data_IF_435213066168
#
_entry.id   IF_435213066168
#
_cell.length_a   1.000
_cell.length_b   1.000
_cell.length_c   1.000
_cell.angle_alpha   90.00
_cell.angle_beta   90.00
_cell.angle_gamma   90.00
#
_symmetry.space_group_name_H-M   'P 1'
#
loop_
_entity.id
_entity.type
_entity.pdbx_description
1 polymer ?
#
# COMPACT_ATOMS: atom_id res chain seq x y z
N UNK A 1 20.44 -8.42 -1.95
CA UNK A 1 19.35 -7.54 -0.78
C UNK A 1 18.20 -8.48 -0.85
N UNK A 2 18.02 -7.97 0.68
CA UNK A 2 16.12 -8.19 1.28
C UNK A 2 14.91 -7.25 0.14
N UNK A 3 14.66 -7.97 -0.62
CA UNK A 3 13.82 -7.36 -1.78
C UNK A 3 12.37 -6.95 -1.21
N UNK A 4 11.98 -5.93 -0.63
CA UNK A 4 10.84 -5.31 0.33
C UNK A 4 9.69 -5.08 -0.81
N UNK A 5 8.75 -5.19 -0.49
CA UNK A 5 7.32 -5.19 -0.61
C UNK A 5 6.76 -4.40 0.05
N UNK A 6 6.36 -3.00 -0.85
CA UNK A 6 5.61 -2.05 -0.32
C UNK A 6 4.21 -1.93 -0.79
N UNK A 7 3.01 -1.64 -0.34
CA UNK A 7 1.80 -2.01 -0.89
C UNK A 7 1.06 -0.60 0.26
N UNK A 8 0.95 0.63 -1.23
CA UNK A 8 0.59 1.91 -0.63
C UNK A 8 -1.65 1.69 -1.45
N UNK A 9 -2.25 1.52 -0.05
CA UNK A 9 -3.44 1.78 -0.19
C UNK A 9 -4.03 2.85 -0.17
N UNK A 10 -4.91 3.51 -1.25
CA UNK A 10 -6.02 4.75 -1.14
C UNK A 10 -7.15 4.71 -1.05
N UNK A 11 -8.64 5.23 -0.57
CA UNK A 11 -9.84 5.12 -1.41
C UNK A 11 -10.07 6.58 -2.15
N UNK A 12 -9.12 7.02 -2.43
CA UNK A 12 -8.79 8.63 -3.10
C UNK A 12 -7.51 8.35 -3.93
N UNK A 13 -6.82 9.15 -4.60
CA UNK A 13 -6.04 9.46 -5.35
C UNK A 13 -4.29 8.85 -4.80
N UNK A 14 -4.69 8.64 -4.09
CA UNK A 14 -2.92 8.04 -3.15
C UNK A 14 -1.71 8.91 -2.62
N UNK A 15 -1.87 10.14 -3.50
CA UNK A 15 -0.44 11.11 -3.21
C UNK A 15 0.29 11.67 -2.12
N UNK A 16 -0.88 11.67 -0.83
CA UNK A 16 -0.51 11.22 0.27
C UNK A 16 0.74 10.44 0.88
N UNK A 17 -0.17 9.19 0.59
CA UNK A 17 0.61 7.68 0.83
C UNK A 17 2.40 7.56 0.12
N UNK A 18 1.90 7.96 -1.18
CA UNK A 18 3.37 7.73 -1.99
C UNK A 18 3.94 9.08 -1.57
N UNK A 19 3.97 10.59 -0.80
CA UNK A 19 5.04 11.31 -0.37
C UNK A 19 5.31 11.18 0.56
N UNK A 20 4.82 10.51 1.79
CA UNK A 20 5.37 9.77 2.79
C UNK A 20 6.56 8.58 2.44
N UNK A 21 5.35 8.13 1.64
CA UNK A 21 6.73 6.31 1.22
C UNK A 21 8.07 6.77 0.58
N UNK A 22 8.20 8.08 -0.05
CA UNK A 22 9.32 8.60 -0.71
C UNK A 22 10.68 9.27 0.65
N UNK A 23 9.24 10.21 1.59
CA UNK A 23 10.36 10.22 2.32
C UNK A 23 10.79 9.54 3.32
N UNK A 24 10.21 8.55 3.54
CA UNK A 24 10.08 7.25 4.74
C UNK A 24 11.51 6.46 3.89
N UNK A 25 11.76 6.36 2.66
CA UNK A 25 12.67 5.58 1.82
C UNK A 25 13.95 5.75 1.74
N UNK A 26 13.78 7.47 1.74
CA UNK A 26 14.89 8.51 1.60
C UNK A 26 16.00 8.42 2.65
N UNK A 27 15.86 7.52 3.58
CA UNK A 27 15.91 7.26 4.91
C UNK A 27 16.53 5.77 4.93
N UNK A 28 17.01 5.12 3.84
CA UNK A 28 16.91 4.19 3.94
C UNK A 28 17.88 3.38 2.46
N UNK A 29 19.40 3.40 2.63
CA UNK A 29 19.80 3.80 1.19
C UNK A 29 20.25 2.24 0.80
N UNK A 30 19.97 0.98 1.53
CA UNK A 30 20.44 -0.62 0.90
C UNK A 30 18.81 -1.25 0.97
N UNK A 31 18.28 -0.67 0.85
CA UNK A 31 16.71 -1.41 1.02
C UNK A 31 16.08 -1.29 -0.90
N UNK A 32 16.38 -2.74 -1.15
CA UNK A 32 15.54 -2.66 -2.75
C UNK A 32 14.02 -2.99 -2.28
N UNK A 33 12.75 -1.92 -2.36
CA UNK A 33 11.82 -1.85 -2.13
C UNK A 33 10.97 -2.00 -3.74
N UNK A 34 9.91 -2.64 -3.38
CA UNK A 34 8.98 -2.89 -5.09
C UNK A 34 7.81 -2.19 -4.46
N UNK A 35 7.39 -1.17 -5.15
CA UNK A 35 6.07 -0.59 -4.37
C UNK A 35 5.32 -0.83 -5.15
N UNK A 36 4.02 -1.28 -4.50
CA UNK A 36 2.23 -1.37 -5.24
C UNK A 36 1.36 -0.19 -4.61
N UNK A 37 1.23 0.05 -5.99
CA UNK A 37 0.29 1.31 -5.67
C UNK A 37 -1.29 0.93 -6.32
N UNK A 38 -2.29 1.28 -5.23
CA UNK A 38 -3.81 0.69 -4.99
C UNK A 38 -4.26 1.78 -4.45
N UNK A 39 -4.91 2.74 -5.64
CA UNK A 39 -5.50 4.38 -5.78
C UNK A 39 -6.74 3.51 -5.70
N UNK A 40 -7.88 4.66 -5.53
CA UNK A 40 -9.38 4.43 -5.32
C UNK A 40 -9.85 3.07 -4.84
N UNK A 41 -9.57 2.48 -3.40
CA UNK A 41 -9.97 1.39 -3.19
C UNK A 41 -11.24 1.80 -2.50
N UNK A 42 -12.20 1.99 -3.04
CA UNK A 42 -13.50 2.07 -2.46
C UNK A 42 -14.49 1.42 -2.66
N UNK A 43 -14.12 -0.38 -2.61
CA UNK A 43 -15.42 -1.46 -2.62
C UNK A 43 -14.77 -2.63 -1.64
N UNK A 44 -15.03 -3.18 -1.22
CA UNK A 44 -15.00 -4.22 -0.56
C UNK A 44 -14.69 -5.62 -1.26
N UNK A 45 -15.08 -5.66 -2.57
CA UNK A 45 -14.77 -6.22 -3.46
C UNK A 45 -13.43 -6.16 -4.48
N UNK A 46 -13.19 -4.68 -4.61
CA UNK A 46 -11.52 -4.24 -5.15
C UNK A 46 -10.80 -4.79 -3.85
N UNK A 47 -10.72 -4.18 -2.56
CA UNK A 47 -10.25 -4.61 -1.24
C UNK A 47 -9.65 -6.22 -1.62
N UNK A 48 -11.13 -6.87 -1.32
CA UNK A 48 -10.67 -8.43 -1.57
C UNK A 48 -9.08 -9.06 -2.85
N UNK A 49 -9.62 -8.18 -3.75
CA UNK A 49 -8.43 -8.61 -4.91
C UNK A 49 -7.39 -8.00 -4.54
N UNK A 50 -7.33 -7.16 -3.86
CA UNK A 50 -5.83 -6.03 -3.54
C UNK A 50 -5.40 -7.56 -2.26
N UNK A 51 -5.73 -7.78 -1.37
CA UNK A 51 -5.45 -8.58 -0.40
C UNK A 51 -5.00 -9.63 -1.10
N UNK A 52 -5.64 -10.47 -1.92
CA UNK A 52 -5.28 -11.59 -2.68
C UNK A 52 -3.72 -11.21 -3.49
N UNK A 53 -3.73 -10.11 -3.74
CA UNK A 53 -2.31 -9.70 -4.73
C UNK A 53 -1.14 -9.68 -3.42
N UNK A 54 -1.23 -8.53 -2.23
CA UNK A 54 -0.94 -8.51 -0.75
C UNK A 54 0.00 -10.66 -0.68
N UNK A 55 -1.35 -10.91 -0.35
CA UNK A 55 -0.86 -12.44 0.20
C UNK A 55 0.00 -12.91 -1.35
N UNK A 56 0.35 -13.48 -2.31
CA UNK A 56 0.73 -13.43 -2.90
C UNK A 56 2.23 -13.07 -3.06
N UNK A 57 2.22 -11.37 -2.63
CA UNK A 57 3.48 -11.02 -2.51
C UNK A 57 3.65 -10.08 -1.67
N UNK A 58 3.94 -10.88 -0.18
CA UNK A 58 3.79 -10.07 0.98
C UNK A 58 4.45 -9.09 1.36
N UNK A 59 4.25 -8.44 2.10
CA UNK A 59 5.05 -6.81 2.48
C UNK A 59 4.26 -5.93 3.11
N UNK A 60 4.87 -4.44 3.53
CA UNK A 60 4.25 -3.77 4.77
C UNK A 60 2.81 -2.92 3.57
N UNK A 61 2.15 -2.61 4.85
CA UNK A 61 0.73 -1.92 3.98
C UNK A 61 0.38 -0.64 4.84
N UNK A 62 1.07 0.37 3.89
CA UNK A 62 0.66 1.85 4.10
C UNK A 62 -0.57 2.18 3.45
N UNK A 63 -1.65 2.26 4.47
CA UNK A 63 -3.40 3.01 3.58
C UNK A 63 -3.91 4.38 4.84
N UNK A 64 -4.80 4.47 3.60
CA UNK A 64 -5.50 6.02 3.57
C UNK A 64 -6.78 5.62 3.35
N UNK A 65 -7.52 4.57 4.52
CA UNK A 65 -8.74 4.51 4.26
C UNK A 65 -10.03 4.99 5.38
N UNK A 66 -10.86 6.25 4.61
CA UNK A 66 -11.81 6.84 5.90
C UNK A 66 -12.47 6.08 5.94
N UNK A 67 -12.94 5.22 5.12
CA UNK A 67 -14.52 4.26 5.36
C UNK A 67 -14.67 2.93 6.14
N UNK A 68 -14.82 3.28 7.66
CA UNK A 68 -14.66 2.18 8.86
C UNK A 68 -15.07 0.73 7.82
N UNK A 69 -15.80 0.32 7.00
CA UNK A 69 -16.62 -0.42 6.44
C UNK A 69 -15.21 -1.46 6.09
N UNK A 70 -14.49 -0.65 4.74
CA UNK A 70 -13.09 -0.61 4.15
C UNK A 70 -11.91 -1.47 4.74
N UNK A 71 -12.13 -0.05 5.90
CA UNK A 71 -11.21 -0.46 6.88
C UNK A 71 -10.49 -1.34 7.73
N UNK A 72 -12.14 -1.83 8.22
CA UNK A 72 -12.27 -3.45 9.01
C UNK A 72 -12.47 -4.34 8.82
N UNK A 73 -12.08 -4.23 7.35
CA UNK A 73 -12.36 -5.34 6.30
C UNK A 73 -10.75 -6.25 6.32
#
# INVERSE_FOLDING_TARGET
MPQVNLHLLSDSTGETLEMIAKAALAQFDDTEVVRHFWPMVRSQQYLERILGEITSRPGLVLYTLVNEKTRAA
#
